data_IF_010038832425
#
_entry.id   IF_010038832425
#
_cell.length_a   1.000
_cell.length_b   1.000
_cell.length_c   1.000
_cell.angle_alpha   90.00
_cell.angle_beta   90.00
_cell.angle_gamma   90.00
#
_symmetry.space_group_name_H-M   'P 1'
#
loop_
_entity.id
_entity.type
_entity.pdbx_description
1 polymer ?
#
# COMPACT_ATOMS: atom_id res chain seq x y z
N UNK A 1 18.20 17.31 -11.72
CA UNK A 1 17.73 15.47 -11.94
C UNK A 1 17.37 15.54 -10.39
N UNK A 2 16.18 16.04 -10.19
CA UNK A 2 15.55 15.38 -8.66
C UNK A 2 15.43 13.42 -8.82
N UNK A 3 16.29 12.88 -8.63
CA UNK A 3 16.42 11.58 -8.00
C UNK A 3 14.43 10.60 -8.35
N UNK A 4 14.56 9.99 -9.13
CA UNK A 4 12.78 9.01 -9.24
C UNK A 4 13.10 8.45 -8.14
N UNK A 5 12.75 8.85 -7.14
CA UNK A 5 11.94 8.40 -6.08
C UNK A 5 10.07 8.36 -6.48
N UNK A 6 9.87 7.17 -6.65
CA UNK A 6 8.41 7.45 -6.55
C UNK A 6 7.67 7.85 -5.77
N UNK A 7 6.80 8.74 -5.85
CA UNK A 7 5.98 9.69 -5.30
C UNK A 7 5.29 8.78 -5.15
N UNK A 8 4.11 9.41 -4.03
CA UNK A 8 2.70 8.32 -3.27
C UNK A 8 1.99 8.52 -4.96
N UNK A 9 1.63 9.83 -5.18
CA UNK A 9 0.65 10.09 -5.40
C UNK A 9 0.99 9.73 -7.30
N UNK A 10 2.11 9.64 -7.69
CA UNK A 10 2.65 9.18 -9.00
C UNK A 10 2.22 7.34 -8.54
N UNK A 11 2.87 6.51 -8.04
CA UNK A 11 2.22 5.36 -8.10
C UNK A 11 0.94 4.91 -8.05
N UNK A 12 0.29 5.95 -7.10
CA UNK A 12 -1.30 5.55 -7.24
C UNK A 12 -2.03 5.64 -8.20
N UNK A 13 -1.68 6.88 -8.51
CA UNK A 13 -1.82 7.52 -10.76
C UNK A 13 -1.61 6.11 -11.13
N UNK A 14 -0.52 5.74 -11.56
CA UNK A 14 -0.08 4.46 -12.00
C UNK A 14 -0.65 2.85 -12.02
N UNK A 15 -1.18 2.93 -10.65
CA UNK A 15 -1.87 1.77 -10.30
C UNK A 15 -3.21 2.24 -10.37
N UNK A 16 -4.14 3.02 -10.50
CA UNK A 16 -5.42 3.56 -11.18
C UNK A 16 -5.64 3.19 -12.92
N UNK A 17 -4.56 3.10 -13.41
CA UNK A 17 -4.15 3.03 -14.60
C UNK A 17 -4.03 1.94 -14.81
N UNK A 18 -3.41 0.90 -14.16
CA UNK A 18 -3.49 -0.81 -14.39
C UNK A 18 -4.28 -1.20 -14.45
N UNK A 19 -5.51 -0.61 -12.98
CA UNK A 19 -6.79 -1.22 -12.85
C UNK A 19 -7.44 -1.05 -13.67
N UNK A 20 -7.52 0.06 -14.32
CA UNK A 20 -8.75 0.29 -15.56
C UNK A 20 -8.23 -0.02 -16.85
N UNK A 21 -6.93 -0.67 -17.09
CA UNK A 21 -6.65 -1.33 -18.10
C UNK A 21 -7.21 -2.95 -17.84
N UNK A 22 -6.83 -3.08 -16.73
CA UNK A 22 -7.38 -4.54 -16.55
C UNK A 22 -8.62 -4.79 -16.71
N UNK A 23 -9.65 -3.96 -16.45
CA UNK A 23 -11.26 -4.19 -16.27
C UNK A 23 -11.46 -3.60 -17.82
N UNK A 24 -11.04 -2.96 -18.71
CA UNK A 24 -11.18 -2.88 -19.84
C UNK A 24 -10.85 -4.27 -20.47
N UNK A 25 -10.49 -5.66 -20.29
CA UNK A 25 -10.46 -7.06 -20.60
C UNK A 25 -9.90 -7.34 -21.93
N UNK A 26 -9.03 -6.11 -22.90
CA UNK A 26 -8.68 -5.99 -23.79
C UNK A 26 -7.19 -6.38 -23.97
N UNK A 27 -6.56 -7.03 -22.90
CA UNK A 27 -4.92 -7.14 -23.03
C UNK A 27 -5.02 -8.42 -23.18
N UNK A 28 -3.68 -9.12 -24.06
CA UNK A 28 -3.33 -10.22 -23.68
C UNK A 28 -2.92 -10.73 -22.29
N UNK A 29 -3.30 -11.79 -22.61
CA UNK A 29 -2.89 -13.06 -21.55
C UNK A 29 -1.90 -12.09 -20.67
N UNK A 30 -0.65 -12.69 -21.51
CA UNK A 30 0.56 -11.99 -20.86
C UNK A 30 0.69 -10.63 -20.36
N UNK A 31 0.53 -9.99 -21.27
CA UNK A 31 0.09 -8.66 -20.74
C UNK A 31 -0.60 -8.08 -19.40
N UNK A 32 -2.01 -8.72 -19.24
CA UNK A 32 -2.58 -8.85 -18.00
C UNK A 32 -1.39 -9.13 -16.91
N UNK A 33 -1.01 -10.38 -17.21
CA UNK A 33 -0.63 -11.08 -16.09
C UNK A 33 0.59 -9.70 -15.48
N UNK A 34 1.23 -8.96 -16.67
CA UNK A 34 2.50 -8.56 -16.21
C UNK A 34 2.19 -6.80 -15.66
N UNK A 35 0.56 -6.64 -16.16
CA UNK A 35 -0.27 -5.25 -15.19
C UNK A 35 -0.19 -5.90 -14.39
N UNK A 36 -1.01 -7.12 -13.55
CA UNK A 36 -1.08 -7.30 -12.46
C UNK A 36 -0.10 -7.73 -10.87
N UNK A 37 1.38 -7.72 -11.91
CA UNK A 37 2.40 -8.16 -10.94
C UNK A 37 2.71 -6.67 -10.69
N UNK A 38 2.47 -5.55 -11.80
CA UNK A 38 3.09 -4.22 -11.41
C UNK A 38 1.83 -3.42 -10.57
N UNK A 39 0.69 -3.76 -10.57
CA UNK A 39 0.08 -3.23 -9.85
C UNK A 39 0.10 -3.91 -8.55
N UNK A 40 0.49 -5.19 -8.33
CA UNK A 40 0.55 -5.70 -6.92
C UNK A 40 1.50 -4.94 -6.19
N UNK A 41 3.04 -4.71 -7.05
CA UNK A 41 4.37 -4.38 -6.37
C UNK A 41 3.77 -2.76 -5.95
N UNK A 42 2.66 -1.78 -6.56
CA UNK A 42 2.26 -0.79 -6.62
C UNK A 42 1.78 -0.11 -5.26
N UNK A 43 0.57 -1.31 -5.55
CA UNK A 43 -0.50 -1.55 -3.76
C UNK A 43 0.34 -1.80 -2.94
N UNK A 44 1.41 -2.75 -2.47
CA UNK A 44 2.52 -2.48 -1.26
C UNK A 44 2.85 -1.37 -0.81
N UNK A 45 3.64 -1.15 -2.26
CA UNK A 45 4.32 0.33 -1.95
C UNK A 45 3.55 1.59 -1.41
N UNK A 46 2.23 1.42 -2.05
CA UNK A 46 1.69 2.37 -1.62
C UNK A 46 0.74 2.42 0.05
N UNK A 47 0.25 1.06 0.28
CA UNK A 47 0.22 0.66 1.44
C UNK A 47 1.35 1.17 2.48
N UNK A 48 2.44 0.70 2.29
CA UNK A 48 3.95 1.20 3.17
C UNK A 48 4.38 2.45 3.10
N UNK A 49 3.91 3.07 2.38
CA UNK A 49 3.77 4.04 2.36
C UNK A 49 2.92 5.62 3.62
N UNK A 50 1.76 4.58 3.29
CA UNK A 50 0.73 5.01 4.07
C UNK A 50 0.75 4.72 5.94
N UNK A 51 1.36 3.57 6.18
CA UNK A 51 1.92 3.15 7.46
C UNK A 51 3.07 4.33 7.80
N UNK A 52 3.64 4.15 7.39
CA UNK A 52 5.30 5.36 7.25
C UNK A 52 4.16 6.85 7.61
N UNK A 53 3.26 7.05 7.23
CA UNK A 53 2.90 8.37 7.46
C UNK A 53 2.53 8.65 8.25
N UNK A 54 1.30 7.43 9.05
CA UNK A 54 0.48 6.92 10.22
C UNK A 54 1.67 7.11 11.37
N UNK A 55 2.75 6.33 10.88
CA UNK A 55 3.45 6.10 12.61
C UNK A 55 4.00 7.14 12.45
N UNK A 56 4.69 8.53 11.59
CA UNK A 56 4.75 9.42 12.18
C UNK A 56 4.19 10.72 12.45
N UNK A 57 2.91 10.36 12.24
CA UNK A 57 1.67 11.31 12.89
C UNK A 57 1.57 10.64 14.27
N UNK A 58 1.62 9.55 14.74
CA UNK A 58 1.63 8.82 15.93
C UNK A 58 2.53 9.81 17.03
N UNK A 59 3.76 9.61 16.07
CA UNK A 59 4.80 9.89 16.83
C UNK A 59 4.36 11.38 17.47
N UNK A 60 4.18 12.57 16.64
CA UNK A 60 3.87 13.69 16.49
C UNK A 60 2.62 14.03 17.98
N UNK A 61 1.94 13.15 17.53
CA UNK A 61 0.71 13.25 18.23
C UNK A 61 0.92 13.19 19.73
N UNK A 62 2.45 11.79 20.35
CA UNK A 62 2.87 11.81 21.34
C UNK A 62 3.54 12.96 22.17
N UNK A 63 4.19 13.51 21.36
CA UNK A 63 5.29 14.45 21.83
C UNK A 63 4.40 15.74 22.13
N UNK A 64 2.93 15.89 22.23
CA UNK A 64 2.47 17.26 21.74
C UNK A 64 1.60 16.27 23.38
N UNK A 65 1.47 15.44 24.12
CA UNK A 65 0.14 14.69 24.62
C UNK A 65 1.01 14.15 25.75
N UNK A 66 2.51 14.03 25.40
CA UNK A 66 2.91 13.07 26.86
C UNK A 66 2.37 11.44 27.22
N UNK A 67 1.75 11.07 26.66
CA UNK A 67 1.13 9.75 26.85
C UNK A 67 1.27 9.03 25.82
N UNK A 68 1.07 7.50 26.17
CA UNK A 68 1.18 7.07 24.94
C UNK A 68 0.06 5.99 24.90
N UNK A 69 -0.57 6.14 23.27
CA UNK A 69 -1.61 5.21 22.98
C UNK A 69 -0.96 4.05 22.42
N UNK A 70 -0.68 2.70 22.87
CA UNK A 70 -0.50 1.64 21.90
C UNK A 70 -1.63 1.27 22.07
N UNK A 71 -2.46 0.94 21.17
CA UNK A 71 -3.13 -0.32 20.30
C UNK A 71 -2.00 -0.84 19.65
N UNK A 72 -1.69 -2.21 20.69
CA UNK A 72 -1.17 -3.11 20.33
C UNK A 72 -2.03 -3.81 19.04
N UNK A 73 -1.21 -3.66 17.67
CA UNK A 73 -1.43 -4.16 16.67
C UNK A 73 -1.31 -5.99 16.64
N UNK A 74 -2.56 -6.58 17.08
CA UNK A 74 -2.16 -8.00 16.64
C UNK A 74 -3.06 -8.39 15.93
N UNK A 75 -1.80 -9.04 14.88
CA UNK A 75 -2.25 -9.91 13.76
C UNK A 75 -2.96 -10.58 13.94
N UNK A 76 -4.19 -10.73 14.54
CA UNK A 76 -5.15 -12.07 14.33
C UNK A 76 -5.09 -12.65 13.12
N UNK A 77 -4.42 -13.20 12.98
CA UNK A 77 -4.42 -14.12 11.97
C UNK A 77 -3.42 -15.54 12.48
N UNK A 78 -3.71 -16.39 13.61
CA UNK A 78 -3.73 -17.72 13.51
C UNK A 78 -4.97 -18.20 13.27
N UNK A 79 -5.09 -18.71 12.37
CA UNK A 79 -5.75 -19.88 11.57
C UNK A 79 -6.52 -20.85 12.70
N UNK A 80 -7.51 -20.75 12.76
CA UNK A 80 -8.73 -21.84 13.72
C UNK A 80 -8.77 -22.72 12.72
N UNK A 81 -8.14 -23.96 12.62
CA UNK A 81 -8.45 -24.84 11.83
C UNK A 81 -9.64 -25.76 13.07
N UNK A 82 -10.88 -25.38 12.73
CA UNK A 82 -12.08 -26.22 13.23
C UNK A 82 -11.90 -27.71 12.86
N UNK A 83 -11.66 -28.61 13.55
CA UNK A 83 -12.00 -30.42 13.36
C UNK A 83 -13.53 -30.79 13.92
#
# INVERSE_FOLDING_TARGET
>A
MSSRVTKFEDALEKLSKIVEKLEEGNLPLDDAIKAFEEGVKLCRFCAKKLDEAEQKVALLLKDQKGEFFTETFTPENSNENEF
#
